data_IF_454129408204
#
_entry.id   IF_454129408204
#
_cell.length_a   1.000
_cell.length_b   1.000
_cell.length_c   1.000
_cell.angle_alpha   90.00
_cell.angle_beta   90.00
_cell.angle_gamma   90.00
#
_symmetry.space_group_name_H-M   'P 1'
#
loop_
_entity.id
_entity.type
_entity.pdbx_description
1 polymer ?
#
# COMPACT_ATOMS: atom_id res chain seq x y z
N UNK A 1 3.42 -0.59 -38.39
CA UNK A 1 1.90 0.23 -37.44
C UNK A 1 2.16 -0.95 -36.06
N UNK A 2 2.83 -0.44 -35.13
CA UNK A 2 2.87 -1.25 -33.93
C UNK A 2 2.07 -0.48 -32.86
N UNK A 3 1.02 -0.21 -32.26
CA UNK A 3 0.21 0.21 -31.80
C UNK A 3 0.53 -0.30 -30.12
N UNK A 4 1.62 0.41 -29.61
CA UNK A 4 2.06 0.52 -28.44
C UNK A 4 1.44 0.57 -26.98
N UNK A 5 0.12 -0.23 -27.05
CA UNK A 5 -1.08 -0.11 -25.58
C UNK A 5 0.09 0.63 -24.51
N UNK A 6 0.24 1.49 -24.09
CA UNK A 6 0.53 2.19 -22.85
C UNK A 6 -0.49 1.28 -22.09
N UNK A 7 -0.28 0.31 -21.49
CA UNK A 7 -0.58 0.10 -20.28
C UNK A 7 -0.90 1.49 -19.04
N UNK A 8 -2.15 2.11 -18.90
CA UNK A 8 -2.37 3.10 -18.15
C UNK A 8 -2.66 2.30 -16.74
N UNK A 9 -1.11 2.00 -16.42
CA UNK A 9 -0.36 1.64 -15.08
C UNK A 9 -0.80 2.30 -13.93
N UNK A 10 -2.27 2.10 -13.22
CA UNK A 10 -2.73 2.89 -12.11
C UNK A 10 -1.53 3.26 -10.91
N UNK A 11 -1.24 4.36 -10.86
CA UNK A 11 -0.37 4.38 -9.74
C UNK A 11 -0.25 3.67 -8.32
N UNK A 12 0.46 3.24 -8.00
CA UNK A 12 0.56 2.85 -5.92
C UNK A 12 -0.52 3.92 -5.54
N UNK A 13 -0.93 3.03 -4.39
CA UNK A 13 -2.57 4.40 -3.89
C UNK A 13 -1.64 4.35 -2.61
N UNK A 14 -1.54 4.85 -1.52
CA UNK A 14 -1.64 5.17 0.31
C UNK A 14 -2.87 5.28 0.28
N UNK A 15 -3.41 4.55 1.69
CA UNK A 15 -4.70 5.05 2.28
C UNK A 15 -3.84 4.99 3.63
N UNK A 16 -4.32 6.01 4.18
CA UNK A 16 -3.69 6.14 5.88
C UNK A 16 -4.96 6.31 7.08
N UNK A 17 -5.34 5.55 8.09
CA UNK A 17 -6.40 5.36 9.11
C UNK A 17 -5.45 5.75 10.46
N UNK A 18 -5.98 6.66 11.06
CA UNK A 18 -5.89 6.96 12.18
C UNK A 18 -6.73 7.27 12.86
N UNK A 19 -6.97 6.52 14.30
CA UNK A 19 -8.00 6.27 14.77
C UNK A 19 -9.36 6.33 14.73
N UNK A 20 -9.71 5.73 13.32
CA UNK A 20 -11.14 4.97 12.79
C UNK A 20 -11.08 6.44 11.73
N UNK A 21 -9.99 7.52 11.78
CA UNK A 21 -10.20 8.50 10.65
C UNK A 21 -9.83 8.38 9.23
N UNK A 22 -10.43 7.62 8.50
CA UNK A 22 -9.64 7.92 6.87
C UNK A 22 -9.52 9.24 6.08
N UNK A 23 -8.01 9.55 6.15
CA UNK A 23 -7.09 10.37 5.62
C UNK A 23 -7.53 10.01 3.85
N UNK A 24 -7.37 11.15 3.24
CA UNK A 24 -7.02 11.43 1.31
C UNK A 24 -6.42 10.61 1.13
N UNK A 25 -6.95 9.30 0.11
CA UNK A 25 -6.14 8.66 -0.36
C UNK A 25 -4.81 9.40 -1.34
N UNK A 26 -3.21 8.84 -1.19
CA UNK A 26 -2.14 9.38 -1.82
C UNK A 26 -1.76 8.66 -2.71
N UNK A 27 -1.73 8.85 -4.29
CA UNK A 27 -0.91 8.10 -5.10
C UNK A 27 0.60 8.27 -5.03
N UNK A 28 1.28 7.83 -4.99
CA UNK A 28 2.54 7.38 -4.77
C UNK A 28 3.49 6.12 -5.46
N UNK A 29 4.62 6.49 -5.71
CA UNK A 29 5.29 5.53 -6.45
C UNK A 29 5.55 4.06 -6.25
N UNK A 30 5.33 3.22 -7.04
CA UNK A 30 5.46 1.97 -6.70
C UNK A 30 6.75 1.30 -5.76
N UNK A 31 7.83 2.28 -6.06
CA UNK A 31 8.83 1.80 -5.21
C UNK A 31 8.95 2.57 -3.71
N UNK A 32 8.05 4.01 -3.70
CA UNK A 32 8.08 3.55 -2.68
C UNK A 32 6.84 3.30 -1.44
N UNK A 33 5.50 2.45 -2.62
CA UNK A 33 4.67 1.84 -1.61
C UNK A 33 5.95 0.48 -1.62
N UNK A 34 7.14 -0.47 -2.45
CA UNK A 34 7.90 -0.98 -1.72
C UNK A 34 8.35 -1.18 -0.58
N UNK A 35 8.92 0.34 -0.51
CA UNK A 35 9.93 0.35 0.55
C UNK A 35 9.27 0.41 1.53
N UNK A 36 8.02 1.14 1.87
CA UNK A 36 6.98 0.90 2.49
C UNK A 36 6.68 -0.20 3.51
N UNK A 37 6.03 -1.15 2.80
CA UNK A 37 6.08 -2.53 3.23
C UNK A 37 7.57 -3.24 3.56
N UNK A 38 8.15 -3.04 3.06
CA UNK A 38 9.70 -3.72 3.45
C UNK A 38 10.21 -3.19 4.36
N UNK A 39 10.15 -1.90 5.20
CA UNK A 39 10.44 -0.70 6.04
C UNK A 39 9.76 -1.34 7.74
N UNK A 40 8.23 -1.76 6.98
CA UNK A 40 7.18 -2.26 8.13
C UNK A 40 7.57 -3.58 8.37
N UNK A 41 7.72 -4.43 7.66
CA UNK A 41 8.64 -5.93 8.17
C UNK A 41 9.82 -5.75 8.79
N UNK A 42 10.81 -5.24 8.68
CA UNK A 42 11.78 -5.22 9.03
C UNK A 42 12.03 -4.14 10.80
N UNK A 43 10.52 -4.20 11.08
CA UNK A 43 10.44 -2.67 12.44
C UNK A 43 9.66 -3.49 13.68
N UNK A 44 9.72 -4.78 13.62
CA UNK A 44 9.00 -4.95 14.68
C UNK A 44 8.32 -4.57 15.71
N UNK A 45 9.50 -3.53 16.22
CA UNK A 45 8.96 -2.86 17.00
C UNK A 45 7.64 -1.43 16.94
N UNK A 46 7.74 -1.42 16.19
CA UNK A 46 6.98 0.04 15.58
C UNK A 46 6.02 -0.42 15.04
N UNK A 47 5.86 -1.89 14.45
CA UNK A 47 4.49 -2.66 13.69
C UNK A 47 4.07 -4.08 14.26
N UNK A 48 3.08 -4.23 14.45
CA UNK A 48 2.51 -5.03 15.19
C UNK A 48 2.34 -6.12 13.87
N UNK A 49 1.58 -5.84 12.47
CA UNK A 49 1.04 -6.81 11.81
C UNK A 49 1.92 -6.76 10.57
N UNK A 50 1.98 -6.83 9.19
CA UNK A 50 2.07 -6.55 8.12
C UNK A 50 1.33 -7.61 7.46
N UNK A 51 0.15 -7.70 6.69
CA UNK A 51 -0.55 -8.36 5.97
C UNK A 51 -0.49 -8.29 4.99
N UNK A 52 -0.46 -9.07 3.35
CA UNK A 52 -0.56 -9.03 2.26
C UNK A 52 -1.40 -9.59 1.06
N UNK A 53 -2.56 -9.15 0.28
CA UNK A 53 -3.39 -9.92 -0.12
C UNK A 53 -3.41 -9.74 -1.68
N UNK A 54 -3.57 -10.83 -2.60
CA UNK A 54 -3.81 -10.55 -4.21
C UNK A 54 -5.85 -10.59 -3.69
N UNK A 55 -6.14 -9.27 -4.77
CA UNK A 55 -7.55 -9.32 -5.10
C UNK A 55 -7.38 -8.75 -6.25
N UNK A 56 -8.98 -9.12 -7.21
CA UNK A 56 -9.50 -8.27 -8.07
C UNK A 56 -10.33 -6.71 -7.69
N UNK A 57 -9.68 -5.90 -8.03
CA UNK A 57 -10.50 -4.90 -8.37
C UNK A 57 -11.93 -4.24 -8.55
N UNK A 58 -12.81 -3.59 -8.20
CA UNK A 58 -13.97 -3.65 -8.92
C UNK A 58 -14.14 -3.42 -10.61
N UNK A 59 -12.85 -2.38 -10.63
CA UNK A 59 -12.47 -2.51 -12.51
C UNK A 59 -12.15 -3.96 -12.91
N UNK A 60 -11.72 -5.01 -12.46
CA UNK A 60 -11.75 -6.11 -13.02
C UNK A 60 -9.82 -6.12 -13.06
N UNK A 61 -9.06 -5.02 -12.47
CA UNK A 61 -7.93 -4.87 -12.21
C UNK A 61 -7.22 -5.63 -11.23
N UNK A 62 -6.35 -6.91 -11.41
CA UNK A 62 -5.68 -6.96 -10.27
C UNK A 62 -4.62 -6.35 -9.29
N UNK A 63 -4.92 -6.50 -8.07
CA UNK A 63 -4.14 -5.38 -7.37
C UNK A 63 -3.48 -6.19 -5.97
N UNK A 64 -1.98 -6.00 -5.50
CA UNK A 64 -1.68 -6.60 -4.21
C UNK A 64 -2.05 -5.38 -3.30
N UNK A 65 -2.98 -5.75 -2.04
CA UNK A 65 -3.08 -4.90 -0.51
C UNK A 65 -2.71 -4.92 -0.01
N UNK A 66 -1.22 -4.62 0.94
CA UNK A 66 -0.62 -4.89 2.04
C UNK A 66 -0.95 -3.43 2.85
N UNK A 67 -1.38 -4.35 4.32
CA UNK A 67 -2.01 -3.83 5.10
C UNK A 67 -1.14 -3.64 6.50
N UNK A 68 -0.86 -2.78 7.23
CA UNK A 68 0.86 -2.42 7.97
C UNK A 68 0.00 -1.50 8.85
N UNK A 69 -0.27 -2.27 10.10
CA UNK A 69 -1.16 -2.17 11.31
C UNK A 69 0.58 -1.43 12.43
N UNK A 70 0.29 -0.45 12.60
CA UNK A 70 1.24 0.31 14.05
C UNK A 70 1.18 -0.36 15.06
N UNK A 71 2.19 -0.39 15.84
CA UNK A 71 2.46 -0.64 17.04
C UNK A 71 2.11 0.51 18.48
N UNK A 72 0.96 0.23 18.79
CA UNK A 72 0.40 1.07 19.94
C UNK A 72 1.82 1.98 20.29
N UNK A 73 1.59 2.89 20.19
CA UNK A 73 2.82 4.31 21.04
C UNK A 73 4.06 4.31 20.12
N UNK A 74 3.90 3.79 18.82
CA UNK A 74 4.96 4.20 17.84
C UNK A 74 4.55 5.83 17.50
N UNK A 75 2.92 6.02 17.30
CA UNK A 75 2.89 7.33 17.31
C UNK A 75 2.34 8.36 18.22
N UNK A 76 2.57 9.34 18.45
CA UNK A 76 2.94 10.49 19.95
C UNK A 76 1.24 10.31 20.12
N UNK A 77 0.40 10.70 19.00
CA UNK A 77 -0.94 10.92 19.40
C UNK A 77 -1.85 10.65 18.65
N UNK A 78 -1.62 9.26 18.45
CA UNK A 78 -2.76 7.96 17.87
C UNK A 78 -2.48 6.72 18.28
N UNK A 79 -3.52 5.97 18.82
CA UNK A 79 -3.57 5.04 19.33
C UNK A 79 -4.08 3.87 18.83
N UNK A 80 -4.17 3.60 17.29
CA UNK A 80 -4.74 2.66 16.41
C UNK A 80 -4.05 3.60 15.00
N UNK A 81 -3.39 3.11 14.37
CA UNK A 81 -2.87 3.74 13.00
C UNK A 81 -2.67 2.56 12.53
N UNK A 82 -2.84 2.81 10.82
CA UNK A 82 -2.88 1.37 9.66
C UNK A 82 -2.34 2.02 7.99
N UNK A 83 -1.86 1.91 7.49
CA UNK A 83 -1.40 2.26 6.29
C UNK A 83 -1.84 0.82 5.35
N UNK A 84 -2.49 1.40 4.19
CA UNK A 84 -3.15 0.39 3.22
C UNK A 84 -2.30 0.84 2.32
N UNK A 85 -1.39 -0.12 0.96
CA UNK A 85 -0.91 0.28 0.04
C UNK A 85 -1.64 -0.61 -0.43
N UNK A 86 -2.29 0.12 -1.90
CA UNK A 86 -2.91 -1.01 -3.58
C UNK A 86 -2.00 -1.45 -4.28
N UNK A 87 -1.22 -1.38 -4.78
CA UNK A 87 -0.33 -1.90 -5.82
C UNK A 87 -0.73 -2.86 -6.74
N UNK A 88 -0.56 -1.90 -7.87
CA UNK A 88 -1.45 -2.74 -9.40
C UNK A 88 -0.23 -4.00 -9.31
N UNK A 89 -0.94 -5.34 -9.52
CA UNK A 89 -0.31 -6.42 -10.08
C UNK A 89 0.68 -6.36 -11.22
N UNK A 90 0.26 -5.29 -12.31
CA UNK A 90 0.69 -5.42 -13.48
C UNK A 90 2.17 -4.56 -13.38
N UNK A 91 1.96 -3.93 -12.19
CA UNK A 91 3.27 -2.63 -11.53
C UNK A 91 4.69 -3.66 -11.12
N UNK A 92 3.91 -4.73 -10.37
CA UNK A 92 5.08 -5.53 -9.81
C UNK A 92 6.09 -6.28 -11.02
N UNK A 93 5.19 -6.72 -12.34
CA UNK A 93 5.90 -8.07 -12.81
C UNK A 93 7.03 -6.70 -14.18
N UNK A 94 7.07 -5.85 -13.85
CA UNK A 94 7.98 -4.74 -14.77
C UNK A 94 9.66 -4.35 -13.83
N UNK A 95 9.72 -4.90 -12.66
CA UNK A 95 10.65 -4.74 -11.68
C UNK A 95 12.30 -5.55 -11.87
#
# INVERSE_FOLDING_TARGET
>A
MSTSTRINVRPATLFTQVDGRNFHPEPISLYAALSGVRKARKSPKAVDAVNVYAFTGRDGSALHVAYVHYARGHWSNADDVFDVYEIPTGALTDL
#
